data_IF_083615645211
#
_entry.id   IF_083615645211
#
_cell.length_a   1.000
_cell.length_b   1.000
_cell.length_c   1.000
_cell.angle_alpha   90.00
_cell.angle_beta   90.00
_cell.angle_gamma   90.00
#
_symmetry.space_group_name_H-M   'P 1'
#
loop_
_entity.id
_entity.type
_entity.pdbx_description
1 polymer ?
#
# COMPACT_ATOMS: atom_id res chain seq x y z
N UNK A 1 -57.81 8.58 55.40
CA UNK A 1 -57.14 10.09 54.71
C UNK A 1 -56.80 10.67 55.69
N UNK A 2 -54.89 11.18 54.96
CA UNK A 2 -54.20 12.03 55.31
C UNK A 2 -53.19 11.40 54.78
N UNK A 3 -52.81 12.07 53.62
CA UNK A 3 -51.54 11.74 52.72
C UNK A 3 -50.06 12.38 53.54
N UNK A 4 -49.18 11.93 53.63
CA UNK A 4 -47.69 12.17 54.20
C UNK A 4 -47.10 12.50 52.75
N UNK A 5 -47.10 13.79 51.90
CA UNK A 5 -46.49 14.22 50.98
C UNK A 5 -45.04 14.35 51.97
N UNK A 6 -43.94 13.59 51.27
CA UNK A 6 -42.73 13.62 51.81
C UNK A 6 -41.69 14.22 50.77
N UNK A 7 -41.09 15.50 50.59
CA UNK A 7 -40.40 15.77 49.54
C UNK A 7 -39.77 15.03 49.11
N UNK A 8 -39.10 15.11 47.76
CA UNK A 8 -38.23 15.01 46.70
C UNK A 8 -36.99 15.59 46.48
N UNK A 9 -36.91 16.55 47.58
CA UNK A 9 -35.63 17.44 47.49
C UNK A 9 -34.22 17.26 48.15
N UNK A 10 -34.15 16.47 48.95
CA UNK A 10 -32.88 15.80 49.53
C UNK A 10 -31.67 15.04 48.60
N UNK A 11 -32.76 14.31 47.82
CA UNK A 11 -31.41 13.68 46.61
C UNK A 11 -31.05 13.96 46.10
N UNK A 12 -31.36 15.64 45.64
CA UNK A 12 -30.52 16.21 44.37
C UNK A 12 -29.71 17.34 44.77
N UNK A 13 -29.54 17.54 46.01
CA UNK A 13 -28.43 18.58 46.19
C UNK A 13 -27.45 17.48 47.20
N UNK A 14 -27.28 16.19 47.12
CA UNK A 14 -26.95 15.51 47.65
C UNK A 14 -25.77 15.04 46.81
N UNK A 15 -26.21 14.82 45.27
CA UNK A 15 -25.69 14.88 43.80
C UNK A 15 -24.48 15.85 43.69
N UNK A 16 -25.16 17.30 43.87
CA UNK A 16 -24.72 18.43 43.28
C UNK A 16 -23.48 18.49 44.12
N UNK A 17 -23.49 18.37 45.57
CA UNK A 17 -22.69 18.15 47.16
C UNK A 17 -21.58 17.71 46.60
N UNK A 18 -21.89 15.89 46.28
CA UNK A 18 -20.72 15.20 45.76
C UNK A 18 -19.80 15.57 44.27
N UNK A 19 -20.61 15.89 43.53
CA UNK A 19 -19.75 16.66 42.17
C UNK A 19 -18.91 17.71 42.69
N UNK A 20 -19.48 18.88 43.34
CA UNK A 20 -18.88 19.98 43.70
C UNK A 20 -17.08 19.56 44.74
N UNK A 21 -17.23 18.40 45.44
CA UNK A 21 -16.26 18.29 46.02
C UNK A 21 -15.02 17.82 45.52
N UNK A 22 -15.92 16.95 44.00
CA UNK A 22 -14.74 16.05 42.85
C UNK A 22 -13.56 17.41 41.85
N UNK A 23 -14.64 18.44 42.04
CA UNK A 23 -13.71 19.18 41.03
C UNK A 23 -12.85 20.62 42.02
N UNK A 24 -12.95 20.56 42.82
CA UNK A 24 -11.99 21.37 43.45
C UNK A 24 -11.05 21.01 44.37
N UNK A 25 -10.14 19.65 43.96
CA UNK A 25 -8.95 19.11 44.99
C UNK A 25 -8.17 18.90 43.41
N UNK A 26 -7.74 20.23 42.51
CA UNK A 26 -6.92 20.25 41.31
C UNK A 26 -6.05 21.02 42.38
N UNK A 27 -5.27 20.18 43.13
CA UNK A 27 -3.44 20.66 43.72
C UNK A 27 -2.48 20.75 42.08
N UNK A 28 -2.07 21.63 41.47
CA UNK A 28 -0.79 21.98 40.78
C UNK A 28 -0.08 21.10 41.09
N UNK A 29 0.08 19.99 40.41
CA UNK A 29 1.34 19.25 40.44
C UNK A 29 2.11 19.81 39.21
N UNK A 30 3.32 20.74 39.24
CA UNK A 30 4.17 21.26 38.23
C UNK A 30 5.02 20.04 38.05
N UNK A 31 4.47 18.77 36.76
CA UNK A 31 4.84 18.27 35.85
C UNK A 31 5.81 18.75 35.20
N UNK A 32 6.95 19.41 34.97
CA UNK A 32 7.78 19.09 33.63
C UNK A 32 8.47 18.33 34.19
N UNK A 33 8.81 17.99 32.93
CA UNK A 33 10.09 16.70 32.86
C UNK A 33 11.49 16.93 33.27
N UNK A 34 12.10 16.80 34.02
CA UNK A 34 13.48 17.57 34.70
C UNK A 34 14.48 17.21 33.43
N UNK A 35 14.20 16.19 32.11
CA UNK A 35 14.79 16.26 31.53
C UNK A 35 14.31 15.83 29.91
N UNK A 36 14.44 16.88 28.84
CA UNK A 36 14.04 16.16 27.86
C UNK A 36 15.10 15.01 27.25
N UNK A 37 14.30 13.82 26.77
CA UNK A 37 15.10 12.55 26.08
C UNK A 37 16.01 13.46 25.27
N UNK A 38 17.35 12.90 25.18
CA UNK A 38 18.02 13.48 23.79
C UNK A 38 17.52 13.19 22.43
N UNK A 39 17.53 14.22 21.38
CA UNK A 39 16.82 14.02 20.43
C UNK A 39 17.62 12.43 19.74
N UNK A 40 16.38 11.54 19.23
CA UNK A 40 16.40 10.52 18.84
C UNK A 40 16.91 11.03 17.48
N UNK A 41 18.24 10.93 17.52
CA UNK A 41 18.64 11.12 15.88
C UNK A 41 18.43 10.09 14.87
N UNK A 42 17.54 10.61 14.30
CA UNK A 42 16.96 9.58 13.36
C UNK A 42 18.04 9.99 11.80
N UNK A 43 18.73 8.78 11.77
CA UNK A 43 19.83 9.14 11.09
C UNK A 43 18.84 8.57 9.90
N UNK A 44 18.62 9.32 9.27
CA UNK A 44 17.61 9.27 7.34
C UNK A 44 18.61 8.39 6.40
N UNK A 45 18.14 7.26 6.85
CA UNK A 45 19.11 6.13 6.48
C UNK A 45 18.44 5.99 5.15
N UNK A 46 19.51 6.24 4.03
CA UNK A 46 19.01 5.79 2.98
C UNK A 46 18.35 4.56 2.48
N UNK A 47 16.99 4.41 1.93
CA UNK A 47 16.25 3.28 1.86
C UNK A 47 17.15 1.63 1.63
N UNK A 48 16.78 0.67 1.96
CA UNK A 48 17.93 -0.52 2.13
C UNK A 48 17.71 -1.01 0.64
N UNK A 49 16.99 -0.87 0.08
CA UNK A 49 16.72 -1.48 -1.60
C UNK A 49 17.21 -0.10 -2.32
N UNK A 50 17.15 0.99 -1.94
CA UNK A 50 18.16 1.93 -3.15
C UNK A 50 19.42 1.78 -3.09
N UNK A 51 20.18 1.63 -4.62
CA UNK A 51 21.50 1.73 -5.25
C UNK A 51 21.88 2.70 -4.47
N UNK A 52 23.35 2.23 -4.33
CA UNK A 52 24.62 2.92 -3.98
C UNK A 52 25.91 3.14 -4.85
N UNK A 53 25.13 2.78 -5.93
CA UNK A 53 26.45 3.09 -6.95
C UNK A 53 26.66 3.75 -7.43
N UNK A 54 27.95 4.56 -7.84
CA UNK A 54 28.18 5.99 -7.74
C UNK A 54 27.56 6.59 -9.25
N UNK A 55 27.24 5.61 -10.27
CA UNK A 55 26.48 5.84 -11.58
C UNK A 55 25.44 6.53 -11.33
N UNK A 56 24.63 6.01 -10.22
CA UNK A 56 23.21 6.50 -9.77
C UNK A 56 23.01 7.65 -9.44
N UNK A 57 24.06 8.20 -8.52
CA UNK A 57 24.25 8.95 -7.57
C UNK A 57 22.82 10.14 -7.69
N UNK A 58 23.58 10.90 -8.87
CA UNK A 58 23.10 12.47 -9.52
C UNK A 58 21.54 11.84 -9.62
N UNK A 59 21.40 10.75 -10.27
CA UNK A 59 20.08 10.56 -10.80
C UNK A 59 19.06 10.61 -9.37
N UNK A 60 19.48 9.24 -8.43
CA UNK A 60 18.72 9.28 -6.61
C UNK A 60 18.63 10.09 -6.33
N UNK A 61 19.89 11.46 -6.42
CA UNK A 61 18.90 12.91 -5.68
C UNK A 61 17.77 13.25 -6.78
N UNK A 62 17.60 13.38 -7.50
CA UNK A 62 16.82 14.03 -8.61
C UNK A 62 15.15 12.83 -8.07
N UNK A 63 15.61 11.82 -8.08
CA UNK A 63 14.43 10.78 -7.52
C UNK A 63 13.62 10.65 -6.25
N UNK A 64 15.11 10.59 -5.48
CA UNK A 64 14.35 11.02 -4.09
C UNK A 64 13.44 12.34 -3.68
N UNK A 65 13.27 13.27 -4.14
CA UNK A 65 13.06 14.25 -4.39
C UNK A 65 11.31 14.06 -5.27
N UNK A 66 11.19 13.15 -5.80
CA UNK A 66 9.86 12.38 -6.58
C UNK A 66 9.31 11.11 -5.66
N UNK A 67 9.83 11.18 -4.27
CA UNK A 67 9.81 9.96 -3.64
C UNK A 67 9.89 8.71 -4.34
N UNK A 68 11.14 8.39 -5.00
CA UNK A 68 11.41 7.42 -5.83
C UNK A 68 12.78 7.70 -5.46
N UNK A 69 13.70 5.89 -5.63
CA UNK A 69 14.78 5.73 -6.16
C UNK A 69 14.87 5.06 -6.94
N UNK A 70 15.99 4.17 -7.17
CA UNK A 70 16.80 2.98 -7.91
C UNK A 70 17.43 2.08 -7.39
N UNK A 71 17.15 0.85 -7.85
CA UNK A 71 17.70 -0.34 -7.25
C UNK A 71 19.27 -0.70 -7.85
N UNK A 72 19.55 -1.34 -7.28
CA UNK A 72 21.19 -1.96 -7.71
C UNK A 72 20.61 -2.76 -9.31
N UNK A 73 19.53 -3.16 -10.15
CA UNK A 73 19.23 -3.55 -11.03
C UNK A 73 18.83 -2.77 -12.10
N UNK A 74 18.41 -1.18 -11.76
CA UNK A 74 18.27 -0.59 -12.31
C UNK A 74 16.33 0.22 -12.39
N UNK A 75 16.21 -0.40 -11.68
CA UNK A 75 14.52 -0.68 -11.34
C UNK A 75 14.38 1.01 -10.66
N UNK A 76 13.04 1.57 -10.79
CA UNK A 76 12.37 2.64 -9.89
C UNK A 76 11.74 2.36 -9.36
N UNK A 77 11.72 2.64 -7.83
CA UNK A 77 11.01 1.89 -6.43
C UNK A 77 10.53 3.06 -6.04
N UNK A 78 9.05 2.78 -5.45
CA UNK A 78 8.91 4.37 -3.98
C UNK A 78 9.92 3.78 -2.92
N UNK A 79 10.06 5.35 -2.47
CA UNK A 79 10.92 5.16 -1.19
C UNK A 79 10.98 4.47 0.17
N UNK A 80 9.58 4.25 0.21
CA UNK A 80 9.04 3.30 1.15
C UNK A 80 7.56 2.81 0.71
N UNK A 81 7.35 1.70 1.75
CA UNK A 81 6.10 0.66 1.39
C UNK A 81 4.87 1.89 1.58
N UNK A 82 4.59 2.50 2.23
CA UNK A 82 3.60 3.11 3.12
C UNK A 82 3.12 4.56 1.93
N UNK A 83 4.13 4.74 0.51
CA UNK A 83 3.53 5.24 -0.34
C UNK A 83 2.56 5.16 -1.19
N UNK A 84 2.39 3.69 -1.33
CA UNK A 84 1.36 2.85 -1.50
C UNK A 84 -0.03 3.01 -1.14
N UNK A 85 0.14 3.65 0.09
CA UNK A 85 -1.13 3.90 0.61
C UNK A 85 -1.94 2.39 0.64
N UNK A 86 -1.50 1.16 -0.02
CA UNK A 86 -2.33 -0.37 0.36
C UNK A 86 -0.89 -0.89 -0.06
N UNK A 87 -1.34 -2.29 1.03
CA UNK A 87 0.08 -3.18 1.30
C UNK A 87 0.28 -3.80 -0.10
N UNK A 88 1.75 -3.65 -0.35
CA UNK A 88 2.31 -3.89 -1.64
C UNK A 88 3.00 -5.71 -1.16
N UNK A 89 2.42 -6.74 -1.54
CA UNK A 89 2.96 -7.82 -1.42
C UNK A 89 4.10 -8.43 -3.07
N UNK A 90 4.67 -9.07 -2.71
CA UNK A 90 6.06 -9.51 -3.83
C UNK A 90 4.99 -10.86 -4.31
N UNK A 91 4.57 -11.34 -5.27
CA UNK A 91 4.33 -12.53 -5.65
C UNK A 91 5.40 -13.37 -6.30
N UNK A 92 5.69 -14.43 -5.50
CA UNK A 92 6.57 -15.75 -5.67
C UNK A 92 6.24 -16.62 -7.14
N UNK A 93 6.72 -16.02 -8.12
CA UNK A 93 7.00 -17.43 -9.42
C UNK A 93 8.56 -17.74 -9.78
N UNK A 94 9.53 -17.49 -9.10
CA UNK A 94 10.81 -17.87 -9.25
C UNK A 94 11.20 -18.07 -7.64
N UNK A 95 12.67 -19.24 -8.13
CA UNK A 95 13.40 -18.75 -6.73
C UNK A 95 14.22 -17.63 -6.93
N UNK A 96 14.96 -17.39 -8.17
CA UNK A 96 15.61 -16.46 -8.26
C UNK A 96 14.85 -14.96 -7.99
N UNK A 97 14.86 -14.19 -6.66
CA UNK A 97 14.26 -13.27 -6.31
C UNK A 97 15.11 -11.73 -6.88
N UNK A 98 14.77 -11.08 -7.03
CA UNK A 98 15.17 -9.85 -6.97
C UNK A 98 16.23 -9.32 -5.75
N UNK A 99 17.05 -8.74 -6.33
CA UNK A 99 17.88 -7.92 -5.37
C UNK A 99 17.14 -7.20 -4.11
N UNK A 100 16.59 -5.86 -4.08
CA UNK A 100 16.03 -5.55 -3.43
C UNK A 100 14.69 -6.65 -2.73
N UNK A 101 14.26 -7.95 -2.84
CA UNK A 101 13.13 -8.91 -2.59
C UNK A 101 13.97 -9.17 -1.20
N UNK A 102 13.82 -9.11 -0.02
CA UNK A 102 14.11 -9.83 1.39
C UNK A 102 15.44 -8.36 2.14
N UNK A 103 15.37 -7.10 1.54
CA UNK A 103 16.14 -6.02 2.46
C UNK A 103 15.17 -5.80 3.09
N UNK A 104 13.64 -6.02 3.66
CA UNK A 104 12.85 -5.43 3.26
C UNK A 104 12.81 -5.06 4.89
N UNK A 105 12.39 -3.09 5.11
CA UNK A 105 11.08 -2.95 5.39
C UNK A 105 10.66 -2.10 5.06
N UNK A 106 11.19 -1.49 3.94
CA UNK A 106 11.02 0.42 3.08
C UNK A 106 10.19 -0.64 2.01
N UNK A 107 9.75 -1.80 1.28
CA UNK A 107 9.62 -2.15 -0.14
C UNK A 107 7.79 -2.96 0.06
N UNK A 108 8.23 -4.13 0.46
CA UNK A 108 6.54 -5.06 0.50
C UNK A 108 6.66 -5.01 1.85
N UNK A 109 5.17 -5.44 1.85
CA UNK A 109 4.67 -5.74 3.05
C UNK A 109 4.89 -7.58 3.27
N UNK A 110 5.05 -8.20 2.45
CA UNK A 110 5.47 -9.54 2.51
C UNK A 110 5.17 -10.25 1.14
N UNK A 111 4.62 -11.55 1.35
CA UNK A 111 4.63 -12.41 0.14
C UNK A 111 3.44 -13.04 -0.74
N UNK A 112 2.93 -13.15 -1.76
CA UNK A 112 2.16 -14.06 -2.03
C UNK A 112 2.64 -15.17 -3.13
N UNK A 113 2.06 -16.26 -2.45
CA UNK A 113 2.18 -17.51 -3.14
C UNK A 113 0.68 -18.42 -3.57
N UNK A 114 0.59 -18.69 -5.15
CA UNK A 114 0.12 -19.75 -5.73
C UNK A 114 0.87 -21.28 -5.36
N UNK A 115 -0.14 -21.91 -4.87
CA UNK A 115 0.39 -23.44 -4.36
C UNK A 115 -0.31 -24.40 -5.17
N UNK A 116 -0.05 -25.67 -5.55
CA UNK A 116 -0.70 -27.15 -5.92
C UNK A 116 -0.25 -28.04 -5.51
N UNK A 117 -0.92 -28.78 -5.26
CA UNK A 117 -0.95 -30.30 -5.15
C UNK A 117 -0.27 -31.20 -6.31
N UNK A 118 0.94 -31.18 -6.59
CA UNK A 118 1.53 -31.86 -7.78
C UNK A 118 2.31 -32.95 -7.40
N UNK A 119 2.32 -34.27 -8.08
CA UNK A 119 3.07 -35.54 -8.25
C UNK A 119 3.13 -36.00 -6.95
N UNK A 120 2.42 -35.65 -5.82
CA UNK A 120 2.67 -35.70 -4.37
C UNK A 120 2.76 -34.98 -3.68
N UNK A 121 3.58 -33.79 -4.43
CA UNK A 121 3.70 -32.81 -3.01
C UNK A 121 3.31 -31.66 -3.13
N UNK A 122 3.31 -29.98 -2.56
CA UNK A 122 2.75 -28.73 -2.30
C UNK A 122 3.67 -28.06 -3.04
N UNK A 123 3.43 -27.82 -4.11
CA UNK A 123 4.52 -26.62 -4.62
C UNK A 123 3.83 -25.50 -5.39
N UNK A 124 4.55 -24.72 -5.14
CA UNK A 124 5.18 -22.72 -5.29
C UNK A 124 4.39 -22.98 -6.91
N UNK A 125 3.50 -22.65 -7.80
CA UNK A 125 3.20 -22.09 -8.73
C UNK A 125 2.96 -21.34 -9.66
N UNK A 126 3.56 -20.86 -10.43
CA UNK A 126 3.26 -19.63 -10.89
C UNK A 126 2.31 -19.82 -12.77
N UNK A 127 0.77 -19.18 -12.23
CA UNK A 127 -0.14 -19.41 -13.12
C UNK A 127 -0.85 -17.68 -12.99
N UNK A 128 -1.86 -17.57 -14.19
CA UNK A 128 -2.06 -16.61 -14.66
C UNK A 128 -3.56 -16.60 -14.37
N UNK A 129 -4.00 -17.06 -12.76
CA UNK A 129 -5.15 -16.94 -12.27
C UNK A 129 -5.61 -18.43 -12.57
N UNK A 130 -5.27 -19.29 -13.79
CA UNK A 130 -5.67 -20.59 -13.98
C UNK A 130 -4.85 -21.77 -13.71
N UNK A 131 -5.08 -22.83 -12.88
CA UNK A 131 -4.07 -23.68 -11.81
C UNK A 131 -4.44 -24.79 -12.84
N UNK A 132 -4.68 -25.01 -14.29
CA UNK A 132 -4.49 -25.80 -15.44
C UNK A 132 -3.77 -25.50 -16.14
N UNK A 133 -2.98 -24.15 -16.05
CA UNK A 133 -1.80 -23.90 -16.53
C UNK A 133 -1.19 -23.67 -15.75
N UNK A 134 0.09 -24.47 -15.86
CA UNK A 134 1.37 -23.73 -14.74
C UNK A 134 2.82 -23.74 -15.72
N UNK A 135 3.02 -22.10 -15.71
CA UNK A 135 4.19 -21.68 -16.63
C UNK A 135 5.31 -22.19 -15.13
N UNK A 136 5.64 -22.42 -14.28
CA UNK A 136 6.70 -22.68 -13.22
C UNK A 136 5.74 -23.40 -12.02
N UNK A 137 6.94 -24.38 -11.56
CA UNK A 137 6.60 -25.10 -10.68
C UNK A 137 8.10 -25.37 -9.59
N UNK A 138 7.90 -25.14 -8.25
CA UNK A 138 8.93 -25.46 -7.65
C UNK A 138 8.27 -25.68 -6.27
N UNK A 139 9.53 -26.53 -5.53
CA UNK A 139 9.26 -26.94 -4.26
C UNK A 139 8.49 -26.00 -3.14
N UNK A 140 7.80 -26.16 -2.06
CA UNK A 140 7.32 -25.35 -1.09
C UNK A 140 8.35 -25.15 0.01
N UNK A 141 9.15 -26.76 0.45
CA UNK A 141 10.06 -26.53 1.45
C UNK A 141 11.92 -25.67 0.53
N UNK A 142 11.56 -25.70 -1.26
CA UNK A 142 13.12 -25.08 -1.63
C UNK A 142 12.66 -23.38 -1.30
N UNK A 143 11.16 -23.05 -1.66
CA UNK A 143 11.13 -21.76 -1.64
C UNK A 143 11.16 -21.17 -0.03
N UNK A 144 10.99 -21.84 0.95
CA UNK A 144 11.06 -21.65 2.26
C UNK A 144 12.48 -21.45 2.33
N UNK A 145 13.66 -22.13 2.13
CA UNK A 145 15.39 -22.17 1.91
C UNK A 145 15.68 -20.81 1.39
N UNK A 146 14.93 -20.44 0.43
CA UNK A 146 15.32 -19.02 -0.48
C UNK A 146 14.58 -17.48 0.40
N UNK A 147 13.14 -17.89 0.91
CA UNK A 147 12.61 -16.80 1.44
C UNK A 147 12.65 -16.59 3.09
N UNK A 148 13.59 -17.72 3.80
CA UNK A 148 12.97 -17.48 5.26
C UNK A 148 14.32 -16.23 5.54
N UNK A 149 15.36 -16.52 4.68
CA UNK A 149 16.53 -15.40 5.26
C UNK A 149 16.25 -14.08 5.02
N UNK A 150 15.40 -13.76 3.95
CA UNK A 150 15.10 -12.36 3.49
C UNK A 150 13.44 -11.88 4.12
N UNK A 151 13.01 -13.11 4.99
CA UNK A 151 11.67 -12.48 6.03
C UNK A 151 11.85 -12.07 7.62
N UNK A 152 10.89 -10.86 7.96
CA UNK A 152 10.63 -10.27 8.50
C UNK A 152 9.75 -10.68 9.59
N UNK A 153 9.70 -10.47 10.70
CA UNK A 153 8.66 -10.85 11.67
C UNK A 153 7.32 -10.03 10.95
N UNK A 154 7.50 -8.86 10.69
CA UNK A 154 6.69 -8.13 10.15
C UNK A 154 5.99 -8.56 8.38
N UNK A 155 6.54 -9.59 8.23
CA UNK A 155 6.06 -9.84 6.87
C UNK A 155 4.51 -10.74 6.76
N UNK A 156 3.31 -10.46 6.00
CA UNK A 156 2.16 -11.11 6.05
C UNK A 156 2.50 -12.37 4.72
N UNK A 157 2.12 -13.80 4.73
CA UNK A 157 2.51 -14.23 3.66
C UNK A 157 0.95 -14.24 3.51
N UNK A 158 0.81 -14.48 2.11
CA UNK A 158 -0.73 -15.05 1.42
C UNK A 158 -0.25 -16.15 0.47
N UNK A 159 -1.08 -17.40 1.10
CA UNK A 159 -1.11 -18.80 0.44
C UNK A 159 -2.51 -18.67 -0.24
N UNK A 160 -2.48 -19.02 -1.82
CA UNK A 160 -3.86 -19.13 -2.26
C UNK A 160 -3.46 -20.73 -2.56
N UNK A 161 -3.93 -21.66 -2.65
CA UNK A 161 -4.52 -23.23 -3.14
C UNK A 161 -5.07 -23.11 -4.00
N UNK A 162 -4.88 -24.20 -4.91
CA UNK A 162 -5.16 -24.27 -6.03
C UNK A 162 -7.06 -24.48 -5.69
N UNK A 163 -8.07 -23.97 -6.79
CA UNK A 163 -9.15 -23.57 -6.44
C UNK A 163 -9.82 -25.22 -6.21
N UNK A 164 -11.58 -25.12 -5.37
CA UNK A 164 -11.93 -26.55 -5.01
C UNK A 164 -11.18 -27.58 -4.39
N UNK A 165 -10.04 -27.02 -3.39
CA UNK A 165 -9.16 -27.99 -2.88
C UNK A 165 -10.11 -28.27 -1.67
N UNK A 166 -9.76 -29.83 -1.22
CA UNK A 166 -10.63 -30.76 -0.21
C UNK A 166 -10.41 -30.12 1.40
N UNK A 167 -11.43 -30.77 2.02
CA UNK A 167 -11.37 -30.16 3.92
C UNK A 167 -9.71 -30.75 3.99
N UNK A 168 -9.74 -32.37 3.40
CA UNK A 168 -8.41 -33.21 4.09
C UNK A 168 -7.00 -32.84 3.40
N UNK A 169 -7.03 -32.27 2.07
CA UNK A 169 -6.15 -31.44 1.35
C UNK A 169 -5.82 -30.64 1.97
N UNK A 170 -6.52 -29.64 2.37
CA UNK A 170 -6.13 -28.19 2.49
C UNK A 170 -5.46 -28.37 4.14
N UNK A 171 -6.14 -29.47 5.17
CA UNK A 171 -5.39 -29.96 6.32
C UNK A 171 -4.17 -30.38 6.34
N UNK A 172 -3.61 -31.01 4.88
CA UNK A 172 -1.95 -31.14 5.28
C UNK A 172 -1.52 -30.06 4.55
N UNK A 173 -2.23 -28.98 3.78
CA UNK A 173 -1.34 -27.81 3.52
C UNK A 173 -0.93 -26.91 4.44
N UNK A 174 -2.13 -26.89 5.25
CA UNK A 174 -1.81 -26.32 6.52
C UNK A 174 -1.21 -26.23 7.46
N UNK A 175 -0.47 -27.73 7.65
CA UNK A 175 0.50 -28.72 8.37
C UNK A 175 2.12 -28.41 7.64
N UNK A 176 1.22 -28.65 6.07
CA UNK A 176 2.80 -27.88 5.31
C UNK A 176 3.55 -26.31 5.37
N UNK A 177 2.55 -25.82 5.43
CA UNK A 177 3.08 -24.55 5.56
C UNK A 177 3.28 -24.09 7.32
N UNK A 178 2.76 -24.43 8.14
CA UNK A 178 2.97 -24.44 9.46
C UNK A 178 4.84 -24.92 9.59
N UNK A 179 4.96 -25.61 9.16
CA UNK A 179 6.63 -26.43 9.21
C UNK A 179 7.45 -25.29 8.70
N UNK A 180 6.98 -25.05 7.71
CA UNK A 180 8.01 -24.20 6.62
C UNK A 180 8.13 -22.33 6.69
N UNK A 181 7.09 -21.83 7.05
CA UNK A 181 7.00 -20.36 7.08
C UNK A 181 6.33 -20.17 8.64
N UNK A 182 6.74 -18.88 8.52
CA UNK A 182 5.98 -18.36 10.08
C UNK A 182 4.47 -17.83 10.34
N UNK A 183 3.78 -18.89 11.32
CA UNK A 183 2.58 -18.75 11.33
C UNK A 183 1.82 -17.41 11.49
N UNK A 184 2.24 -16.70 12.50
CA UNK A 184 1.64 -15.79 13.07
C UNK A 184 0.95 -14.77 12.30
N UNK A 185 1.04 -14.69 10.93
CA UNK A 185 0.95 -13.67 9.94
C UNK A 185 0.49 -14.16 8.04
N UNK A 186 0.42 -15.76 8.48
CA UNK A 186 -0.01 -16.11 7.66
C UNK A 186 -1.59 -16.22 6.83
N UNK A 187 -2.08 -15.74 5.51
CA UNK A 187 -3.28 -15.87 5.64
C UNK A 187 -3.81 -16.76 4.28
N UNK A 188 -4.27 -17.38 4.35
CA UNK A 188 -5.45 -18.54 3.06
C UNK A 188 -6.58 -17.61 2.21
N UNK A 189 -6.38 -18.09 1.07
CA UNK A 189 -7.43 -17.88 0.07
C UNK A 189 -8.26 -19.42 -0.05
N UNK A 190 -9.41 -19.13 0.41
CA UNK A 190 -10.10 -20.67 0.88
C UNK A 190 -11.76 -20.00 0.77
N UNK A 191 -12.26 -21.13 0.01
CA UNK A 191 -13.88 -20.80 -0.16
C UNK A 191 -14.21 -20.87 1.27
N UNK A 192 -15.93 -19.93 1.36
CA UNK A 192 -16.19 -19.56 2.63
C UNK A 192 -16.02 -20.93 3.55
N UNK A 193 -16.69 -21.93 2.70
CA UNK A 193 -17.05 -23.33 3.63
C UNK A 193 -15.83 -24.30 4.56
N UNK A 194 -14.46 -22.98 3.92
CA UNK A 194 -13.19 -23.88 4.80
C UNK A 194 -12.55 -23.08 5.36
N UNK A 195 -13.01 -21.90 5.67
CA UNK A 195 -12.44 -20.37 6.13
C UNK A 195 -12.15 -20.91 7.75
N UNK A 196 -13.59 -21.40 8.46
CA UNK A 196 -13.26 -22.09 9.78
C UNK A 196 -12.23 -23.51 9.98
N UNK A 197 -11.34 -23.61 9.57
CA UNK A 197 -10.84 -25.01 9.27
C UNK A 197 -9.55 -23.82 9.23
N UNK A 198 -9.09 -23.01 8.23
CA UNK A 198 -8.25 -21.97 8.15
C UNK A 198 -7.47 -21.53 9.90
N UNK A 199 -8.71 -20.69 10.36
CA UNK A 199 -9.01 -19.81 11.49
C UNK A 199 -8.39 -21.07 13.17
N UNK A 200 -9.23 -22.10 12.81
CA UNK A 200 -9.21 -23.33 13.73
C UNK A 200 -7.60 -23.37 13.80
N UNK A 201 -6.76 -23.48 12.37
CA UNK A 201 -4.98 -23.51 12.70
C UNK A 201 -4.24 -22.78 12.87
N UNK A 202 -4.97 -21.42 13.59
CA UNK A 202 -4.33 -19.93 13.74
C UNK A 202 -3.76 -19.23 12.73
N UNK A 203 -4.36 -19.55 11.37
CA UNK A 203 -4.58 -18.43 10.43
C UNK A 203 -5.59 -17.81 10.20
N UNK A 204 -5.46 -16.82 9.12
CA UNK A 204 -6.67 -16.01 8.74
C UNK A 204 -7.00 -16.12 7.59
N UNK A 205 -8.33 -16.23 7.42
CA UNK A 205 -9.02 -17.00 6.08
C UNK A 205 -8.95 -15.64 5.28
N UNK A 206 -8.59 -15.33 4.08
CA UNK A 206 -9.08 -14.41 2.62
C UNK A 206 -10.00 -15.48 1.89
N UNK A 207 -11.15 -15.01 1.82
CA UNK A 207 -12.20 -15.08 0.89
C UNK A 207 -11.86 -15.11 -0.55
N UNK A 208 -12.34 -16.54 -1.71
CA UNK A 208 -12.30 -16.51 -2.90
C UNK A 208 -13.41 -15.19 -3.42
N UNK A 209 -14.72 -14.70 -2.30
CA UNK A 209 -15.87 -13.78 -3.29
C UNK A 209 -16.14 -12.85 -1.89
N UNK A 210 -16.47 -11.67 -2.07
CA UNK A 210 -16.84 -10.84 -1.30
C UNK A 210 -17.49 -11.07 -0.02
N UNK A 211 -17.18 -11.02 1.25
CA UNK A 211 -17.93 -11.28 2.06
C UNK A 211 -17.61 -10.43 4.14
N UNK A 212 -18.87 -9.80 4.35
CA UNK A 212 -18.60 -9.27 5.48
C UNK A 212 -17.74 -9.74 6.51
N UNK A 213 -16.33 -8.80 7.25
CA UNK A 213 -15.16 -9.34 8.08
C UNK A 213 -14.48 -10.10 7.58
N UNK A 214 -14.02 -10.61 6.37
CA UNK A 214 -12.86 -10.83 5.55
C UNK A 214 -12.23 -10.41 4.45
N UNK A 215 -11.17 -9.98 4.38
CA UNK A 215 -10.60 -9.54 2.96
C UNK A 215 -10.90 -11.01 2.01
N UNK A 216 -10.97 -10.49 0.82
CA UNK A 216 -11.50 -11.48 -0.88
C UNK A 216 -10.66 -11.13 -1.58
N UNK A 217 -10.31 -11.83 -2.17
CA UNK A 217 -9.81 -12.07 -3.37
C UNK A 217 -10.12 -11.04 -4.67
N UNK A 218 -9.77 -10.53 -5.55
CA UNK A 218 -10.30 -9.75 -6.60
C UNK A 218 -10.22 -10.84 -7.67
N UNK A 219 -11.42 -10.56 -8.48
CA UNK A 219 -11.39 -11.06 -9.56
C UNK A 219 -10.71 -10.81 -10.91
N UNK A 220 -10.55 -11.81 -11.85
CA UNK A 220 -9.47 -11.20 -12.92
C UNK A 220 -9.36 -9.58 -13.46
N UNK A 221 -10.64 -9.15 -13.10
CA UNK A 221 -10.85 -7.88 -14.56
C UNK A 221 -10.42 -6.50 -12.92
N UNK A 222 -10.34 -7.05 -11.82
CA UNK A 222 -9.51 -6.33 -11.12
C UNK A 222 -8.35 -6.35 -11.10
N UNK A 223 -7.74 -6.87 -11.71
CA UNK A 223 -6.35 -7.11 -12.24
C UNK A 223 -5.43 -6.18 -13.35
N UNK A 224 -4.14 -6.08 -13.08
CA UNK A 224 -3.47 -5.27 -14.37
C UNK A 224 -2.08 -6.09 -14.47
N UNK A 225 -1.58 -5.45 -15.86
CA UNK A 225 0.07 -6.22 -16.15
C UNK A 225 0.97 -5.60 -15.04
N UNK A 226 0.50 -5.09 -14.13
CA UNK A 226 1.50 -4.63 -12.89
C UNK A 226 1.11 -5.24 -11.25
N UNK A 227 -0.32 -5.53 -11.30
CA UNK A 227 -0.91 -5.78 -10.35
C UNK A 227 -1.24 -7.22 -10.39
N UNK A 228 -0.94 -8.75 -10.25
CA UNK A 228 -1.11 -9.71 -10.53
C UNK A 228 -2.34 -10.19 -9.97
N UNK A 229 -2.26 -9.78 -8.32
CA UNK A 229 -3.18 -10.14 -7.51
C UNK A 229 -4.05 -8.58 -7.13
N UNK A 230 -5.51 -8.57 -6.26
CA UNK A 230 -6.15 -7.72 -5.93
C UNK A 230 -6.86 -8.20 -4.28
N UNK A 231 -6.80 -7.54 -3.27
CA UNK A 231 -7.28 -7.77 -2.31
C UNK A 231 -7.92 -6.76 -1.72
N UNK A 232 -9.34 -7.21 -1.49
CA UNK A 232 -10.55 -5.96 -1.60
C UNK A 232 -10.85 -6.57 0.45
N UNK A 233 -11.71 -5.87 0.91
CA UNK A 233 -11.86 -5.64 2.13
C UNK A 233 -13.26 -4.93 1.98
N UNK A 234 -14.78 -5.04 2.78
CA UNK A 234 -15.85 -4.75 2.50
C UNK A 234 -15.76 -3.23 3.69
N UNK A 235 -15.59 -1.91 3.45
CA UNK A 235 -15.35 -1.04 4.38
C UNK A 235 -17.00 -0.59 4.82
N UNK A 236 -17.21 0.03 6.27
CA UNK A 236 -18.30 0.72 7.36
C UNK A 236 -19.37 0.70 5.96
N UNK A 237 -19.35 1.43 4.47
CA UNK A 237 -20.10 2.14 3.76
C UNK A 237 -20.44 0.95 2.61
N UNK A 238 -20.34 -0.38 3.10
CA UNK A 238 -20.49 -1.35 1.97
C UNK A 238 -19.79 -1.41 0.55
N UNK A 239 -18.01 -0.55 0.96
CA UNK A 239 -17.74 -0.35 -0.59
C UNK A 239 -16.66 -1.41 -0.59
N UNK A 240 -16.26 -2.02 -1.62
CA UNK A 240 -14.61 -2.77 -1.73
C UNK A 240 -13.49 -1.41 -1.59
N UNK A 241 -12.89 -2.00 -0.89
CA UNK A 241 -11.45 -0.93 -0.67
C UNK A 241 -10.42 -1.95 -0.90
N UNK A 242 -9.44 -1.71 -1.81
CA UNK A 242 -8.37 -2.31 -2.10
C UNK A 242 -7.48 -2.62 -0.56
N UNK A 243 -7.50 -3.40 0.13
CA UNK A 243 -6.25 -3.59 1.20
C UNK A 243 -4.78 -4.31 0.85
N UNK A 244 -4.82 -4.62 -0.31
CA UNK A 244 -3.82 -5.36 -0.85
C UNK A 244 -3.51 -5.69 -1.78
N UNK A 245 -2.34 -5.72 -2.74
CA UNK A 245 -1.95 -5.87 -4.22
C UNK A 245 -0.71 -6.76 -4.68
N UNK A 246 -0.64 -7.99 -4.91
CA UNK A 246 0.58 -8.58 -5.55
C UNK A 246 0.96 -8.29 -6.87
N UNK A 247 2.38 -8.46 -6.58
CA UNK A 247 3.34 -7.98 -8.10
C UNK A 247 4.50 -8.94 -8.20
N UNK A 248 4.76 -9.63 -9.36
CA UNK A 248 5.73 -10.07 -9.43
C UNK A 248 6.64 -9.63 -10.09
N UNK A 249 6.35 -8.11 -10.56
CA UNK A 249 7.22 -7.07 -11.74
C UNK A 249 6.76 -6.04 -11.85
N UNK A 250 7.10 -4.79 -11.83
CA UNK A 250 7.25 -3.38 -12.25
C UNK A 250 6.19 -2.85 -10.43
N UNK A 251 7.06 -3.02 -9.25
CA UNK A 251 6.47 -2.31 -8.24
C UNK A 251 6.07 -1.32 -8.33
N UNK A 252 6.35 -0.23 -8.77
CA UNK A 252 6.09 1.19 -9.15
C UNK A 252 4.74 1.34 -9.98
N UNK A 253 5.06 0.49 -10.96
CA UNK A 253 3.40 0.90 -11.59
C UNK A 253 2.61 0.19 -10.91
N UNK A 254 2.50 -0.73 -10.52
CA UNK A 254 1.48 -1.48 -8.98
C UNK A 254 0.98 -0.43 -8.53
N UNK A 255 2.04 0.59 -7.74
CA UNK A 255 1.91 1.27 -6.50
C UNK A 255 1.49 2.43 -6.89
N UNK A 256 1.88 3.25 -8.08
CA UNK A 256 1.09 4.36 -8.96
C UNK A 256 -0.67 3.80 -9.19
N UNK A 257 -0.76 2.60 -9.23
CA UNK A 257 -2.29 2.40 -9.60
C UNK A 257 -2.85 2.19 -9.19
N UNK A 258 -2.63 1.43 -7.72
CA UNK A 258 -3.35 2.22 -6.24
C UNK A 258 -3.27 3.12 -5.41
N UNK A 259 -1.89 4.27 -5.52
CA UNK A 259 -2.17 5.22 -5.25
C UNK A 259 -1.05 6.28 -5.88
N UNK A 260 -1.46 7.21 -6.28
CA UNK A 260 -0.20 8.16 -7.57
C UNK A 260 0.34 9.40 -6.52
N UNK A 261 1.70 8.69 -5.75
CA UNK A 261 2.03 8.76 -4.73
C UNK A 261 3.57 10.18 -5.16
N UNK A 262 3.51 9.91 -5.91
CA UNK A 262 4.43 10.72 -6.82
C UNK A 262 4.62 12.14 -7.07
N UNK A 263 5.64 12.82 -6.34
CA UNK A 263 4.83 14.31 -5.93
C UNK A 263 5.39 14.91 -7.63
N UNK A 264 4.67 16.05 -7.95
CA UNK A 264 4.80 17.22 -8.67
C UNK A 264 6.09 17.69 -9.42
N UNK A 265 6.58 17.89 -10.38
CA UNK A 265 7.39 18.01 -11.20
C UNK A 265 8.19 19.54 -10.18
N UNK A 266 9.17 19.49 -9.87
CA UNK A 266 10.37 20.26 -8.84
C UNK A 266 10.80 21.57 -9.88
N UNK A 267 10.60 21.44 -11.47
CA UNK A 267 11.16 21.78 -12.12
C UNK A 267 10.54 22.52 -13.17
N UNK A 268 9.52 23.31 -13.82
CA UNK A 268 8.80 23.44 -14.86
C UNK A 268 9.66 23.37 -15.63
N UNK A 269 8.57 22.89 -17.11
CA UNK A 269 9.25 22.58 -18.00
C UNK A 269 9.58 23.43 -19.51
N UNK A 270 11.10 23.67 -20.10
CA UNK A 270 10.85 24.76 -20.47
C UNK A 270 11.97 24.10 -21.78
N UNK A 271 11.00 24.47 -23.31
CA UNK A 271 12.05 23.91 -24.13
C UNK A 271 13.03 24.63 -24.66
N UNK A 272 13.32 25.53 -24.30
CA UNK A 272 14.80 26.57 -24.22
C UNK A 272 15.89 25.98 -23.11
N UNK A 273 15.31 25.18 -22.51
CA UNK A 273 16.39 24.74 -21.45
C UNK A 273 17.71 23.70 -22.14
N UNK A 274 18.59 23.00 -22.41
CA UNK A 274 19.20 22.46 -22.68
C UNK A 274 19.56 21.47 -22.08
N UNK A 275 18.84 21.55 -21.00
CA UNK A 275 19.05 19.74 -19.83
C UNK A 275 18.31 18.87 -20.11
N UNK A 276 19.07 18.24 -21.20
CA UNK A 276 19.37 16.98 -21.80
C UNK A 276 19.77 15.65 -20.47
N UNK A 277 20.22 16.14 -19.39
CA UNK A 277 20.99 15.46 -18.59
C UNK A 277 20.03 14.80 -17.49
N UNK A 278 19.95 13.51 -17.71
CA UNK A 278 18.67 12.08 -16.66
C UNK A 278 17.98 13.31 -15.50
N UNK A 279 19.38 13.25 -14.56
CA UNK A 279 18.65 14.05 -13.06
C UNK A 279 17.74 15.36 -13.30
N UNK A 280 17.86 16.29 -14.57
CA UNK A 280 17.22 17.46 -14.59
C UNK A 280 16.02 17.17 -15.32
N UNK A 281 15.67 15.74 -16.28
CA UNK A 281 14.72 14.94 -17.25
C UNK A 281 13.81 14.99 -15.77
N UNK A 282 14.17 14.18 -14.93
CA UNK A 282 13.61 13.18 -13.89
C UNK A 282 13.02 14.79 -13.06
N UNK A 283 13.57 16.17 -12.57
CA UNK A 283 13.49 16.81 -12.08
C UNK A 283 12.16 17.47 -12.94
N UNK A 284 11.95 17.73 -14.07
CA UNK A 284 10.83 17.86 -14.52
C UNK A 284 9.69 16.96 -15.00
N UNK A 285 9.65 15.71 -14.96
CA UNK A 285 8.99 14.56 -15.55
C UNK A 285 7.48 14.97 -14.80
N UNK A 286 6.70 14.74 -15.37
CA UNK A 286 4.97 14.67 -14.62
C UNK A 286 5.41 13.43 -13.76
N UNK A 287 4.37 13.95 -12.77
CA UNK A 287 3.87 12.30 -11.77
C UNK A 287 3.45 11.44 -12.11
N UNK A 288 2.71 11.93 -13.68
CA UNK A 288 2.11 10.57 -13.95
C UNK A 288 3.25 9.57 -14.93
N UNK A 289 3.88 10.10 -14.97
CA UNK A 289 5.54 9.76 -16.08
C UNK A 289 5.97 8.32 -15.94
N UNK A 290 6.39 7.31 -16.75
CA UNK A 290 7.10 6.27 -16.47
C UNK A 290 8.48 6.28 -16.20
N UNK A 291 8.52 6.65 -14.96
CA UNK A 291 9.99 6.25 -14.06
C UNK A 291 10.41 4.49 -14.38
N UNK A 292 10.11 4.05 -15.13
CA UNK A 292 10.92 2.98 -15.26
C UNK A 292 11.33 3.22 -16.40
N UNK A 293 10.88 3.87 -17.32
CA UNK A 293 11.49 4.15 -18.54
C UNK A 293 12.75 5.43 -19.07
N UNK A 294 13.57 6.23 -17.64
CA UNK A 294 14.12 7.04 -17.71
C UNK A 294 14.83 7.01 -19.45
N UNK A 295 15.74 6.22 -19.91
CA UNK A 295 16.39 6.55 -20.98
C UNK A 295 15.35 7.13 -21.96
N UNK A 296 14.12 5.71 -22.27
CA UNK A 296 13.45 7.12 -23.48
C UNK A 296 12.63 8.08 -23.04
N UNK A 297 12.31 8.32 -21.66
CA UNK A 297 12.37 9.78 -21.49
C UNK A 297 13.05 10.90 -21.69
N UNK A 298 14.26 10.51 -21.19
CA UNK A 298 15.17 11.52 -22.02
C UNK A 298 15.42 11.27 -23.30
N UNK A 299 14.98 10.88 -24.24
CA UNK A 299 15.08 10.86 -26.09
C UNK A 299 13.75 12.06 -25.96
N UNK A 300 12.54 11.47 -25.61
CA UNK A 300 11.64 12.18 -25.54
C UNK A 300 11.02 13.64 -25.07
N UNK A 301 12.20 14.11 -24.58
CA UNK A 301 12.23 15.19 -23.45
C UNK A 301 12.54 16.46 -24.61
N UNK A 302 13.54 15.96 -25.35
CA UNK A 302 13.96 16.87 -26.38
C UNK A 302 12.75 17.66 -27.35
N UNK A 303 12.12 16.37 -27.64
CA UNK A 303 10.58 16.95 -28.16
C UNK A 303 9.49 17.50 -27.84
N UNK A 304 9.94 18.00 -26.47
CA UNK A 304 8.88 18.23 -25.70
C UNK A 304 8.09 17.34 -24.79
N UNK A 305 7.80 16.10 -25.30
CA UNK A 305 7.12 14.67 -24.92
C UNK A 305 7.39 14.00 -23.71
N UNK A 306 6.58 13.82 -22.82
CA UNK A 306 7.20 12.13 -21.97
C UNK A 306 6.55 11.42 -22.13
N UNK A 307 6.51 9.86 -21.34
CA UNK A 307 6.08 8.69 -21.46
C UNK A 307 4.97 8.75 -20.05
N UNK A 308 3.56 8.58 -20.38
CA UNK A 308 3.05 7.98 -19.32
C UNK A 308 3.52 6.70 -18.83
N UNK A 309 3.03 6.47 -17.53
CA UNK A 309 3.30 4.79 -16.56
C UNK A 309 2.04 4.58 -17.46
N UNK A 310 0.65 4.58 -18.05
CA UNK A 310 -0.12 3.88 -19.36
C UNK A 310 0.63 3.45 -20.52
N UNK A 311 1.94 4.07 -20.92
CA UNK A 311 2.32 3.95 -22.19
C UNK A 311 1.89 4.69 -23.31
N UNK A 312 1.29 6.07 -23.14
CA UNK A 312 0.79 6.85 -23.72
C UNK A 312 1.83 8.24 -23.86
N UNK A 313 2.33 8.78 -25.18
CA UNK A 313 2.86 9.28 -25.24
C UNK A 313 2.58 11.36 -25.23
N UNK A 314 2.85 11.68 -24.20
CA UNK A 314 2.11 13.21 -23.90
C UNK A 314 2.94 13.97 -24.41
N UNK A 315 2.35 15.34 -24.69
CA UNK A 315 3.11 16.77 -24.50
C UNK A 315 3.57 17.20 -23.41
N UNK A 316 4.35 18.33 -23.05
CA UNK A 316 4.20 18.65 -21.69
C UNK A 316 3.32 20.10 -21.27
N UNK A 317 2.72 20.30 -22.92
CA UNK A 317 1.84 21.55 -22.50
C UNK A 317 0.63 20.75 -22.20
N UNK A 318 -0.08 19.47 -22.42
CA UNK A 318 -1.11 18.75 -21.92
C UNK A 318 -1.14 18.56 -20.64
N UNK A 319 0.34 18.22 -19.78
CA UNK A 319 0.05 18.33 -18.67
C UNK A 319 0.06 19.95 -18.28
N UNK A 320 0.53 20.53 -18.38
CA UNK A 320 0.44 22.29 -17.93
C UNK A 320 -0.62 22.62 -17.86
N UNK A 321 -1.96 22.37 -18.94
CA UNK A 321 -3.02 22.70 -19.26
C UNK A 321 -4.18 21.75 -17.93
N UNK A 322 -3.54 20.45 -18.08
CA UNK A 322 -4.63 19.88 -16.74
C UNK A 322 -4.01 20.25 -15.27
N UNK A 323 -2.53 20.55 -15.16
CA UNK A 323 -2.33 21.36 -13.78
C UNK A 323 -3.03 22.70 -13.40
N UNK A 324 -3.49 23.90 -14.56
CA UNK A 324 -3.87 24.79 -14.39
C UNK A 324 -5.37 24.88 -14.57
N UNK A 325 -5.84 23.81 -15.58
CA UNK A 325 -7.23 23.51 -15.30
C UNK A 325 -8.47 22.99 -13.81
N UNK A 326 -9.31 23.55 -13.74
CA UNK A 326 -10.02 22.74 -12.92
C UNK A 326 -10.59 21.02 -12.88
N UNK A 327 -10.39 19.81 -11.92
CA UNK A 327 -10.81 18.71 -12.54
C UNK A 327 -11.99 18.53 -13.31
N UNK A 328 -12.62 19.80 -13.30
CA UNK A 328 -13.74 19.33 -14.27
C UNK A 328 -13.84 20.07 -15.72
N UNK A 329 -12.41 20.71 -15.97
CA UNK A 329 -12.01 20.97 -17.15
C UNK A 329 -11.41 20.01 -18.43
N UNK A 330 -11.83 18.89 -17.72
CA UNK A 330 -11.27 17.51 -18.15
C UNK A 330 -12.88 16.92 -19.00
N UNK A 331 -13.90 17.34 -18.59
CA UNK A 331 -15.35 17.49 -19.48
C UNK A 331 -15.77 18.14 -19.63
N UNK A 332 -16.65 18.17 -21.15
CA UNK A 332 -17.03 19.49 -21.78
C UNK A 332 -18.19 20.41 -21.39
N UNK A 333 -18.21 21.32 -21.16
CA UNK A 333 -19.53 21.93 -20.56
C UNK A 333 -21.03 21.41 -21.37
N UNK A 334 -20.87 21.03 -22.24
CA UNK A 334 -21.92 19.95 -22.77
C UNK A 334 -22.19 18.30 -21.87
N UNK A 335 -20.84 17.69 -21.50
CA UNK A 335 -21.15 16.36 -20.36
C UNK A 335 -21.99 16.42 -19.43
N UNK A 336 -22.59 15.64 -19.56
CA UNK A 336 -23.79 15.48 -18.05
C UNK A 336 -23.01 15.68 -16.30
N UNK A 337 -21.67 15.06 -16.89
CA UNK A 337 -21.34 15.00 -15.08
C UNK A 337 -20.88 16.28 -15.15
N UNK A 338 -20.48 17.30 -16.08
CA UNK A 338 -19.81 18.58 -15.90
C UNK A 338 -20.21 19.27 -14.46
N UNK A 339 -21.71 19.40 -14.76
CA UNK A 339 -22.28 20.64 -13.91
C UNK A 339 -22.24 19.64 -12.37
N UNK A 340 -22.21 18.72 -12.23
CA UNK A 340 -22.36 17.68 -11.25
C UNK A 340 -20.54 17.94 -10.71
N UNK A 341 -19.70 17.59 -11.71
CA UNK A 341 -18.03 17.66 -11.02
C UNK A 341 -18.16 19.35 -10.62
N UNK A 342 -18.11 20.71 -11.41
CA UNK A 342 -18.38 21.83 -11.05
C UNK A 342 -19.11 22.05 -9.43
N UNK A 343 -20.17 21.74 -9.27
CA UNK A 343 -20.84 21.89 -8.17
C UNK A 343 -19.97 20.94 -6.63
N UNK A 344 -19.39 20.09 -6.74
CA UNK A 344 -18.46 19.13 -6.15
C UNK A 344 -17.42 20.00 -6.09
N UNK A 345 -16.98 20.65 -6.74
CA UNK A 345 -15.53 21.53 -6.68
C UNK A 345 -14.94 21.74 -5.23
N UNK A 346 -16.08 22.28 -4.38
CA UNK A 346 -16.07 23.03 -2.92
C UNK A 346 -15.70 21.45 -1.76
N UNK A 347 -16.04 19.77 -2.20
CA UNK A 347 -15.90 18.89 -1.34
C UNK A 347 -14.73 18.43 -1.31
N UNK A 348 -13.83 18.85 -2.02
CA UNK A 348 -12.23 18.36 -1.94
C UNK A 348 -11.58 19.71 -1.57
N UNK A 349 -12.00 20.75 -1.84
CA UNK A 349 -11.07 22.14 -1.54
C UNK A 349 -10.99 21.84 0.27
N UNK A 350 -11.11 20.42 0.62
CA UNK A 350 -10.79 20.28 2.05
C UNK A 350 -9.11 19.75 1.31
N UNK A 351 -8.30 20.71 1.06
CA UNK A 351 -7.07 20.64 1.28
C UNK A 351 -6.93 20.30 2.47
N UNK A 352 -6.73 19.47 3.13
CA UNK A 352 -5.77 19.29 4.28
C UNK A 352 -5.11 20.30 4.63
N UNK A 353 -5.38 21.81 4.51
CA UNK A 353 -4.40 21.86 5.55
C UNK A 353 -4.49 21.56 6.92
N UNK A 354 -3.57 20.55 7.25
CA UNK A 354 -2.98 20.57 8.31
C UNK A 354 -2.66 21.89 9.20
N UNK A 355 -3.64 22.81 9.77
CA UNK A 355 -3.80 23.70 10.52
C UNK A 355 -2.95 22.92 11.21
N UNK A 356 -2.24 23.48 12.41
CA UNK A 356 -1.05 23.01 13.48
C UNK A 356 -1.74 21.86 13.89
N UNK A 357 -1.41 20.70 14.03
CA UNK A 357 -1.04 20.39 15.25
C UNK A 357 -1.47 20.65 16.42
N UNK A 358 -2.64 21.34 17.10
CA UNK A 358 -2.41 21.68 18.61
C UNK A 358 -2.41 19.92 19.03
N UNK A 359 -1.45 19.54 19.78
CA UNK A 359 -1.43 18.06 20.62
C UNK A 359 -2.59 18.59 21.26
N UNK A 360 -3.62 17.52 21.65
CA UNK A 360 -4.46 17.32 22.87
C UNK A 360 -3.20 16.43 23.86
N UNK A 361 -3.26 17.24 25.24
CA UNK A 361 -2.39 16.73 26.26
C UNK A 361 -3.36 15.16 26.15
N UNK A 362 -2.80 14.05 26.19
CA UNK A 362 -3.76 13.01 26.71
C UNK A 362 -2.93 12.87 27.92
N UNK A 363 -3.97 12.89 28.92
CA UNK A 363 -3.81 12.76 30.49
C UNK A 363 -3.76 11.14 30.83
#
# INVERSE_FOLDING_TARGET
MEFLVISRQFSLLFVLGLCSVLFVSGCAVDKRPEAYSNAIVVSSAFPAHGSSQPQYAAVQSALLNRNLLIADNGDVLPVMKSMCETDMLYRVTSTNLPSYVGRHQDLFAGFYLDVAFVNGSWKVVSTDNNFAQVNSEFELSLLASVLIPRVTTSDVFIVRPQPNISAKALKDLLASVQSLLPVKRTRFVVENKLAKQVEQAGFRAVLEHAAAKYWYLGDTLSTSAAQDRTFFAINSSANAELVAFATRSQPLMACMQAHNFVQPPNKKFNIKSKATDLPSVVSMLPSNADFNQLSEQQKLFSSGKYLTINGDVLKYSTYQKLQAGSRCSRLSPSDPLYKYCEDRKQDVSADFKRRKATMRKQD
#
